data_IF_648778778505
#
_entry.id   IF_648778778505
#
_cell.length_a   1.000
_cell.length_b   1.000
_cell.length_c   1.000
_cell.angle_alpha   90.00
_cell.angle_beta   90.00
_cell.angle_gamma   90.00
#
_symmetry.space_group_name_H-M   'P 1'
#
loop_
_entity.id
_entity.type
_entity.pdbx_description
1 polymer ?
#
# COMPACT_ATOMS: atom_id res chain seq x y z
N UNK A 1 -17.08 8.46 -11.90
CA UNK A 1 -17.01 8.42 -12.97
C UNK A 1 -17.34 6.10 -12.74
N UNK A 2 -18.56 5.71 -13.10
CA UNK A 2 -18.67 4.57 -12.84
C UNK A 2 -19.10 3.67 -13.77
N UNK A 3 -18.39 2.79 -14.33
CA UNK A 3 -18.93 1.73 -15.75
C UNK A 3 -18.73 0.34 -15.34
N UNK A 4 -19.92 -0.20 -15.84
CA UNK A 4 -20.14 -1.69 -15.72
C UNK A 4 -20.70 -1.85 -17.10
N UNK A 5 -20.25 -3.34 -17.46
CA UNK A 5 -20.65 -4.59 -18.64
C UNK A 5 -20.86 -5.22 -18.18
N UNK A 6 -22.57 -5.93 -18.32
CA UNK A 6 -22.50 -7.47 -18.50
C UNK A 6 -22.90 -7.51 -19.93
N UNK A 7 -22.27 -9.27 -20.03
CA UNK A 7 -21.93 -9.49 -21.10
C UNK A 7 -22.76 -11.16 -21.23
N UNK A 8 -23.48 -11.83 -21.72
CA UNK A 8 -23.03 -13.17 -22.36
C UNK A 8 -22.98 -13.45 -23.67
N UNK A 9 -21.73 -13.50 -22.92
CA UNK A 9 -19.88 -13.98 -24.04
C UNK A 9 -20.62 -15.38 -25.27
N UNK A 10 -20.92 -16.46 -24.75
CA UNK A 10 -21.52 -17.64 -25.35
C UNK A 10 -22.74 -18.08 -24.47
N UNK A 11 -24.21 -18.27 -25.29
CA UNK A 11 -24.80 -18.98 -24.72
C UNK A 11 -25.42 -20.64 -25.84
N UNK A 12 -25.09 -21.50 -25.51
CA UNK A 12 -25.89 -22.61 -25.98
C UNK A 12 -26.52 -23.70 -25.06
N UNK A 13 -26.84 -24.43 -25.49
CA UNK A 13 -27.78 -25.18 -24.67
C UNK A 13 -27.45 -26.28 -23.22
N UNK A 14 -26.15 -26.33 -23.43
CA UNK A 14 -24.98 -26.83 -22.34
C UNK A 14 -24.09 -26.42 -21.83
N UNK A 15 -23.88 -24.95 -22.67
CA UNK A 15 -22.79 -24.40 -22.13
C UNK A 15 -23.33 -21.92 -22.48
N UNK A 16 -23.40 -22.06 -20.80
CA UNK A 16 -23.07 -20.23 -20.66
C UNK A 16 -22.03 -19.74 -20.40
N UNK A 17 -21.40 -19.22 -21.18
CA UNK A 17 -20.21 -17.80 -20.38
C UNK A 17 -20.88 -16.62 -20.29
N UNK A 18 -20.89 -15.88 -19.20
CA UNK A 18 -21.39 -14.89 -18.80
C UNK A 18 -20.03 -14.01 -18.42
N UNK A 19 -19.65 -12.73 -18.31
CA UNK A 19 -18.94 -11.85 -17.89
C UNK A 19 -19.25 -10.71 -17.39
N UNK A 20 -18.89 -10.28 -16.22
CA UNK A 20 -19.30 -8.29 -15.76
C UNK A 20 -17.74 -8.20 -15.23
N UNK A 21 -17.86 -6.70 -15.81
CA UNK A 21 -16.44 -5.60 -15.88
C UNK A 21 -17.44 -4.85 -15.16
N UNK A 22 -16.06 -3.99 -14.17
CA UNK A 22 -16.63 -3.15 -13.24
C UNK A 22 -15.65 -2.02 -13.39
N UNK A 23 -15.69 -0.93 -13.77
CA UNK A 23 -14.66 -0.18 -13.55
C UNK A 23 -14.80 1.26 -12.63
N UNK A 24 -14.20 1.37 -11.91
CA UNK A 24 -14.92 3.04 -11.21
C UNK A 24 -13.27 3.84 -10.93
N UNK A 25 -13.93 5.29 -10.83
CA UNK A 25 -12.65 5.80 -10.74
C UNK A 25 -13.30 6.95 -9.70
N UNK A 26 -12.84 7.57 -8.67
CA UNK A 26 -13.19 8.94 -8.25
C UNK A 26 -11.96 9.50 -7.66
N UNK A 27 -12.14 11.12 -8.45
CA UNK A 27 -11.09 11.74 -8.00
C UNK A 27 -11.66 13.31 -7.19
N UNK A 28 -10.67 13.61 -6.03
CA UNK A 28 -11.09 14.58 -5.08
C UNK A 28 -9.78 15.67 -5.21
N UNK A 29 -10.01 17.22 -4.45
CA UNK A 29 -8.98 18.14 -4.30
C UNK A 29 -9.75 18.59 -2.85
N UNK A 30 -8.71 19.28 -2.42
CA UNK A 30 -9.14 20.38 -1.51
C UNK A 30 -9.19 21.35 -2.33
N UNK A 31 -10.10 22.15 -1.54
CA UNK A 31 -10.76 23.18 -2.94
C UNK A 31 -10.06 24.63 -2.15
N UNK A 32 -10.23 24.60 -0.65
CA UNK A 32 -9.78 25.59 0.51
C UNK A 32 -9.90 24.97 1.97
N UNK A 33 -9.21 25.91 2.89
CA UNK A 33 -8.98 25.75 4.33
C UNK A 33 -9.18 27.32 5.04
N UNK A 34 -9.90 27.73 3.91
CA UNK A 34 -10.28 29.64 4.75
C UNK A 34 -8.62 30.04 4.59
N UNK A 35 -7.69 30.44 5.68
CA UNK A 35 -7.03 31.38 5.71
C UNK A 35 -5.61 30.10 5.91
N UNK A 36 -5.56 29.36 6.14
CA UNK A 36 -4.18 28.31 6.51
C UNK A 36 -4.03 27.73 4.93
N UNK A 37 -2.48 27.65 5.02
CA UNK A 37 -1.99 27.11 3.37
C UNK A 37 -1.75 25.67 3.74
N UNK A 38 -2.20 25.07 4.75
CA UNK A 38 -2.06 23.45 4.83
C UNK A 38 -2.82 23.52 6.51
N UNK A 39 -3.38 21.89 6.15
CA UNK A 39 -3.76 21.76 8.15
C UNK A 39 -3.35 19.87 8.08
N UNK A 40 -2.41 20.00 8.86
CA UNK A 40 -1.68 18.15 9.30
C UNK A 40 -2.91 17.90 10.13
N UNK A 41 -3.26 16.16 9.63
CA UNK A 41 -4.19 15.76 10.00
C UNK A 41 -3.82 14.45 10.79
N UNK A 42 -1.96 14.27 10.63
CA UNK A 42 -2.08 13.20 11.36
C UNK A 42 -0.35 13.62 11.44
N UNK A 43 -0.08 13.90 12.83
CA UNK A 43 1.41 14.11 13.43
C UNK A 43 1.92 12.50 14.18
N UNK A 44 3.70 13.09 14.29
CA UNK A 44 4.07 11.61 14.57
C UNK A 44 4.27 11.59 16.21
N UNK A 45 3.48 12.30 16.93
CA UNK A 45 2.80 12.23 18.06
C UNK A 45 1.68 11.43 18.56
N UNK A 46 0.93 10.52 18.06
CA UNK A 46 0.03 9.04 17.67
C UNK A 46 0.96 8.29 17.82
N UNK A 47 1.28 7.99 18.75
CA UNK A 47 2.19 7.09 19.60
C UNK A 47 1.93 4.97 18.82
N UNK A 48 0.56 5.39 18.63
CA UNK A 48 -0.04 4.04 17.93
C UNK A 48 0.42 3.47 16.57
N UNK A 49 1.16 3.61 15.37
CA UNK A 49 1.29 3.77 14.25
C UNK A 49 2.50 4.32 14.00
N UNK A 50 3.03 5.27 14.04
CA UNK A 50 4.09 5.96 13.44
C UNK A 50 5.21 6.55 14.93
N UNK A 51 6.47 6.82 14.45
CA UNK A 51 7.56 6.72 15.41
C UNK A 51 7.15 8.24 15.47
N UNK A 52 7.34 9.42 16.99
CA UNK A 52 7.75 10.61 17.03
C UNK A 52 8.41 11.43 16.41
N UNK A 53 9.52 10.85 15.89
CA UNK A 53 10.70 11.57 14.53
C UNK A 53 10.03 11.64 13.31
N UNK A 54 9.22 11.12 12.85
CA UNK A 54 8.24 10.30 11.84
C UNK A 54 7.84 12.23 11.22
N UNK A 55 7.96 13.11 12.43
CA UNK A 55 6.66 14.16 11.87
C UNK A 55 5.23 13.79 11.20
N UNK A 56 4.80 15.24 10.73
CA UNK A 56 3.43 14.79 10.57
C UNK A 56 3.40 14.16 8.97
N UNK A 57 2.55 13.03 8.74
CA UNK A 57 2.30 12.17 7.52
C UNK A 57 1.58 12.53 6.64
N UNK A 58 0.59 13.23 6.89
CA UNK A 58 -0.91 13.50 6.28
C UNK A 58 -1.28 14.87 5.82
N UNK A 59 -1.04 15.82 5.02
CA UNK A 59 -1.79 16.88 5.12
C UNK A 59 -2.94 17.18 4.01
N UNK A 60 -3.66 18.09 4.39
CA UNK A 60 -5.07 18.47 3.61
C UNK A 60 -4.05 20.03 2.97
N UNK A 61 -4.21 19.97 1.46
CA UNK A 61 -2.85 21.46 0.92
C UNK A 61 -4.27 21.55 -0.39
N UNK A 62 -4.49 22.67 -0.17
CA UNK A 62 -5.68 23.47 -1.55
C UNK A 62 -4.78 23.04 -2.67
N UNK A 63 -6.01 22.97 -3.63
CA UNK A 63 -5.38 21.95 -4.88
C UNK A 63 -5.15 20.49 -4.92
N UNK A 64 -4.18 19.78 -3.78
CA UNK A 64 -4.03 18.02 -3.82
C UNK A 64 -5.07 17.26 -3.59
N UNK A 65 -5.17 16.27 -3.89
CA UNK A 65 -6.10 14.95 -3.20
C UNK A 65 -6.26 14.98 -1.60
N UNK A 66 -6.72 14.45 -1.33
CA UNK A 66 -7.19 14.03 -0.15
C UNK A 66 -7.38 12.67 0.66
N UNK A 67 -6.36 12.13 1.00
CA UNK A 67 -5.31 12.42 1.55
C UNK A 67 -4.66 12.85 1.04
N UNK A 68 -3.14 13.18 1.37
CA UNK A 68 -2.24 13.59 0.57
C UNK A 68 -0.93 13.36 1.52
N UNK A 69 -0.19 12.15 1.51
CA UNK A 69 0.90 11.68 1.79
C UNK A 69 2.02 12.95 2.00
N UNK A 70 2.79 13.67 3.12
CA UNK A 70 3.83 14.53 3.16
C UNK A 70 4.49 13.91 3.26
N UNK A 71 6.58 14.37 3.41
CA UNK A 71 7.56 13.96 3.60
C UNK A 71 8.62 14.81 3.18
N UNK A 72 9.57 14.23 3.99
CA UNK A 72 11.09 14.96 2.88
C UNK A 72 11.43 13.96 1.80
N UNK A 73 11.71 14.65 0.86
CA UNK A 73 12.66 13.78 -0.48
C UNK A 73 13.75 13.17 -0.21
N UNK A 74 13.99 12.16 -0.56
CA UNK A 74 15.26 11.18 -0.14
C UNK A 74 15.74 11.16 -1.08
N UNK A 75 17.39 11.12 -1.17
CA UNK A 75 18.27 11.57 -2.34
C UNK A 75 19.34 10.15 -2.20
N UNK A 76 19.26 9.12 -0.79
CA UNK A 76 19.95 8.12 -0.82
C UNK A 76 20.91 8.54 0.67
N UNK A 77 22.11 8.08 0.27
CA UNK A 77 23.00 7.93 1.48
C UNK A 77 24.30 9.31 1.14
N UNK A 78 24.91 9.69 2.37
CA UNK A 78 26.28 10.21 2.01
C UNK A 78 27.45 9.16 1.94
N UNK A 79 27.77 9.63 0.67
CA UNK A 79 29.30 8.47 0.44
C UNK A 79 30.27 8.66 0.42
N UNK A 80 31.00 9.72 0.97
CA UNK A 80 32.11 10.52 1.01
C UNK A 80 32.10 11.66 1.93
N UNK A 81 32.99 11.52 2.75
CA UNK A 81 33.25 12.93 3.87
C UNK A 81 32.92 14.45 2.96
N UNK A 82 33.60 14.11 1.80
CA UNK A 82 33.02 15.67 0.75
C UNK A 82 32.34 15.94 0.62
N UNK A 83 31.07 14.84 0.78
CA UNK A 83 29.75 15.35 0.25
C UNK A 83 29.43 16.16 1.61
N UNK A 84 29.73 15.23 3.00
CA UNK A 84 29.17 15.75 3.80
C UNK A 84 29.76 17.52 4.34
N UNK A 85 30.73 17.63 3.77
CA UNK A 85 31.93 18.87 4.18
C UNK A 85 31.14 19.73 2.92
N UNK A 86 30.45 19.20 1.60
CA UNK A 86 30.12 20.13 1.04
C UNK A 86 28.83 20.96 1.63
N UNK A 87 28.19 20.19 1.84
CA UNK A 87 26.56 20.35 2.54
C UNK A 87 26.67 20.42 4.00
N UNK A 88 26.59 22.03 4.24
CA UNK A 88 26.33 22.81 5.23
C UNK A 88 25.71 22.92 6.17
N UNK A 89 24.45 21.85 6.27
CA UNK A 89 23.61 21.59 7.03
C UNK A 89 24.23 20.86 8.61
N UNK A 90 23.36 21.36 9.45
CA UNK A 90 23.72 20.59 10.74
C UNK A 90 23.45 19.54 10.83
N UNK A 91 24.10 18.45 12.34
CA UNK A 91 23.60 17.46 12.26
C UNK A 91 24.17 15.80 11.53
N UNK A 92 25.11 16.28 10.72
CA UNK A 92 25.23 15.09 9.51
C UNK A 92 26.74 14.87 9.74
N UNK A 93 26.71 13.57 10.75
CA UNK A 93 27.78 13.37 11.58
C UNK A 93 28.72 12.54 10.82
N UNK A 94 28.08 11.72 9.87
CA UNK A 94 29.26 10.21 9.63
C UNK A 94 28.39 9.76 8.20
N UNK A 95 29.49 9.14 7.13
CA UNK A 95 29.32 8.87 5.89
C UNK A 95 28.26 7.22 6.53
N UNK A 96 27.44 7.58 4.76
CA UNK A 96 26.14 6.24 5.13
C UNK A 96 24.95 7.02 5.81
N UNK A 97 25.23 8.24 6.64
CA UNK A 97 23.91 9.20 6.86
C UNK A 97 22.25 9.42 5.74
N UNK A 98 21.48 9.08 6.22
CA UNK A 98 20.17 9.50 4.98
C UNK A 98 20.38 11.25 4.59
N UNK A 99 20.17 11.62 3.34
CA UNK A 99 20.44 12.16 2.79
C UNK A 99 18.84 13.28 2.11
N UNK A 100 18.31 14.01 2.58
CA UNK A 100 17.15 14.54 1.94
C UNK A 100 17.35 15.90 1.68
N UNK A 101 16.65 16.23 0.50
CA UNK A 101 16.45 17.65 0.08
C UNK A 101 15.95 18.67 1.09
N UNK A 102 17.27 20.24 1.50
CA UNK A 102 16.84 20.86 1.94
C UNK A 102 15.87 21.76 0.75
N UNK A 103 14.45 21.64 0.70
CA UNK A 103 13.66 22.56 -0.20
C UNK A 103 14.21 24.15 0.21
N UNK A 104 13.91 24.67 0.90
CA UNK A 104 13.70 26.11 1.59
C UNK A 104 15.02 26.32 1.41
N UNK A 105 16.46 25.86 1.46
CA UNK A 105 17.82 26.44 1.36
C UNK A 105 17.96 27.07 2.62
N UNK A 106 17.34 26.62 3.63
CA UNK A 106 17.57 27.13 4.87
C UNK A 106 18.50 26.29 5.76
N UNK A 107 18.91 25.65 5.45
CA UNK A 107 20.20 24.66 5.80
C UNK A 107 19.80 23.74 7.30
N UNK A 108 18.68 23.50 7.65
CA UNK A 108 18.00 22.35 8.27
C UNK A 108 17.00 21.32 7.47
N UNK A 109 16.57 20.31 7.77
CA UNK A 109 15.75 19.56 7.71
C UNK A 109 14.72 19.13 8.25
N UNK A 110 13.23 19.83 8.34
CA UNK A 110 12.43 20.18 8.91
C UNK A 110 10.91 19.77 8.01
N UNK A 111 9.77 20.09 8.77
CA UNK A 111 8.57 20.01 8.16
C UNK A 111 8.01 20.98 7.03
N UNK A 112 9.27 22.40 7.03
CA UNK A 112 9.49 23.67 5.93
C UNK A 112 10.01 22.69 4.68
N UNK A 113 10.29 21.29 4.76
CA UNK A 113 10.79 21.04 3.63
C UNK A 113 9.57 19.65 2.97
N UNK A 114 8.76 19.39 3.77
CA UNK A 114 8.00 18.69 2.83
C UNK A 114 7.01 18.96 2.40
N UNK A 115 7.01 17.70 1.00
CA UNK A 115 6.33 18.08 -0.01
C UNK A 115 5.33 16.99 -0.36
N UNK A 116 4.07 17.02 -0.99
CA UNK A 116 3.35 16.16 -1.38
C UNK A 116 4.41 14.84 -1.85
N UNK A 117 4.05 13.67 -1.28
CA UNK A 117 4.73 12.29 -1.97
C UNK A 117 3.76 11.33 -2.63
N UNK A 118 2.44 11.42 -2.35
CA UNK A 118 1.66 11.11 -3.08
C UNK A 118 0.61 10.94 -2.31
N UNK A 119 -0.53 9.58 -2.38
CA UNK A 119 -2.30 9.63 -1.92
C UNK A 119 -2.33 8.05 -1.85
N UNK A 120 -2.96 7.65 -1.01
CA UNK A 120 -4.12 6.53 -0.88
C UNK A 120 -5.07 6.10 -2.20
N UNK A 121 -5.35 7.08 -2.46
CA UNK A 121 -6.20 7.48 -3.91
C UNK A 121 -5.90 6.66 -4.97
N UNK A 122 -6.49 5.68 -5.78
CA UNK A 122 -6.28 5.26 -6.92
C UNK A 122 -6.84 5.82 -7.64
N UNK A 123 -6.22 5.89 -8.87
CA UNK A 123 -6.85 6.56 -10.14
C UNK A 123 -7.65 5.65 -10.92
N UNK A 124 -7.88 4.34 -10.30
CA UNK A 124 -9.32 3.76 -10.82
C UNK A 124 -9.45 2.51 -9.75
N UNK A 125 -10.35 1.79 -9.80
CA UNK A 125 -10.54 0.45 -9.26
C UNK A 125 -11.04 -0.59 -10.51
N UNK A 126 -11.31 -2.14 -10.18
CA UNK A 126 -11.57 -2.99 -11.06
C UNK A 126 -12.27 -4.14 -10.36
N UNK A 127 -12.88 -4.47 -11.00
CA UNK A 127 -13.55 -5.67 -10.83
C UNK A 127 -14.16 -6.81 -11.96
N UNK A 128 -13.13 -7.96 -12.30
CA UNK A 128 -14.00 -8.71 -13.21
C UNK A 128 -14.33 -10.31 -13.01
N UNK A 129 -15.73 -10.53 -13.36
CA UNK A 129 -15.84 -11.71 -12.95
C UNK A 129 -16.79 -12.44 -13.86
N UNK A 130 -16.19 -13.59 -13.73
CA UNK A 130 -16.76 -14.69 -15.29
C UNK A 130 -17.47 -15.88 -14.38
N UNK A 131 -18.39 -16.31 -15.12
CA UNK A 131 -19.10 -17.17 -14.72
C UNK A 131 -19.21 -17.99 -16.24
N UNK A 132 -18.22 -19.42 -15.60
CA UNK A 132 -18.79 -20.49 -16.72
C UNK A 132 -19.84 -21.70 -16.60
N UNK A 133 -21.13 -21.72 -17.09
CA UNK A 133 -21.88 -22.92 -16.61
C UNK A 133 -21.54 -23.75 -18.13
N UNK A 134 -21.46 -25.23 -17.46
CA UNK A 134 -21.31 -26.68 -18.40
C UNK A 134 -22.41 -27.45 -17.96
N UNK A 135 -23.35 -27.50 -18.24
CA UNK A 135 -24.58 -28.70 -17.59
C UNK A 135 -24.65 -28.36 -16.11
N UNK A 136 -24.58 -28.92 -15.54
CA UNK A 136 -24.30 -29.28 -14.16
C UNK A 136 -23.25 -28.50 -13.25
N UNK A 137 -22.19 -28.23 -14.13
CA UNK A 137 -20.87 -27.53 -13.24
C UNK A 137 -21.29 -25.78 -13.78
N UNK A 138 -20.68 -25.26 -12.54
CA UNK A 138 -20.61 -24.18 -12.98
C UNK A 138 -19.15 -23.34 -11.83
N UNK A 139 -18.14 -22.79 -12.97
CA UNK A 139 -16.85 -22.68 -12.54
C UNK A 139 -16.97 -20.60 -12.86
N UNK A 140 -17.04 -19.95 -11.13
CA UNK A 140 -16.92 -18.79 -11.03
C UNK A 140 -15.40 -18.18 -10.57
N UNK A 141 -15.21 -16.97 -11.41
CA UNK A 141 -13.75 -16.26 -11.26
C UNK A 141 -14.37 -15.12 -11.18
N UNK A 142 -13.56 -14.32 -9.86
CA UNK A 142 -13.91 -12.62 -9.12
C UNK A 142 -12.53 -12.78 -9.66
N UNK A 143 -12.10 -11.42 -10.02
CA UNK A 143 -10.47 -10.61 -9.96
C UNK A 143 -11.00 -9.17 -9.68
N UNK A 144 -10.35 -8.87 -8.70
CA UNK A 144 -10.38 -7.17 -8.30
C UNK A 144 -8.78 -6.97 -8.57
N UNK A 145 -8.83 -5.25 -8.14
CA UNK A 145 -8.15 -4.74 -8.35
C UNK A 145 -8.22 -3.02 -8.09
N UNK A 146 -7.22 -2.54 -7.62
CA UNK A 146 -6.59 -1.15 -7.55
C UNK A 146 -5.91 -0.51 -8.29
N UNK A 147 -5.44 0.79 -8.96
CA UNK A 147 -4.37 0.60 -9.75
C UNK A 147 -3.61 2.61 -9.45
N UNK A 148 -2.62 2.98 -9.29
CA UNK A 148 -2.28 4.48 -8.96
C UNK A 148 -2.00 4.79 -7.53
N UNK A 149 -2.82 3.73 -6.73
CA UNK A 149 -2.63 4.10 -5.36
C UNK A 149 -1.29 4.10 -4.58
N UNK A 150 -0.83 5.16 -3.57
CA UNK A 150 0.21 4.94 -3.09
C UNK A 150 -0.28 4.21 -1.38
N UNK A 151 0.75 3.72 -0.51
CA UNK A 151 0.85 3.34 0.80
C UNK A 151 2.01 3.75 1.01
N UNK A 152 1.72 4.99 2.33
CA UNK A 152 2.76 4.84 3.33
C UNK A 152 3.44 3.51 4.27
N UNK A 153 4.58 3.33 3.98
CA UNK A 153 5.26 2.15 4.57
C UNK A 153 5.80 2.71 5.69
N UNK A 154 5.17 2.27 7.19
CA UNK A 154 5.65 3.18 8.47
C UNK A 154 6.64 1.99 8.79
N UNK A 155 6.66 0.60 8.65
CA UNK A 155 7.50 -0.31 8.87
C UNK A 155 8.85 -0.42 8.40
N UNK A 156 8.78 -0.15 7.28
CA UNK A 156 9.84 0.32 6.42
C UNK A 156 10.77 1.19 7.29
N UNK A 157 9.96 2.39 7.44
CA UNK A 157 10.82 3.99 7.92
C UNK A 157 11.75 3.03 9.91
N UNK A 158 10.97 2.35 10.41
CA UNK A 158 12.31 1.66 11.66
C UNK A 158 13.05 0.67 10.93
N UNK A 159 12.43 -0.43 10.05
CA UNK A 159 13.54 -1.23 9.83
C UNK A 159 14.90 -0.70 9.20
N UNK A 160 14.78 0.76 7.80
CA UNK A 160 16.32 1.27 8.26
C UNK A 160 16.57 2.09 9.50
N UNK A 161 16.02 2.17 9.95
CA UNK A 161 16.83 3.43 11.09
C UNK A 161 17.10 2.47 12.80
N UNK A 162 16.45 1.25 12.70
CA UNK A 162 16.87 0.51 13.19
C UNK A 162 15.42 0.55 14.69
N UNK A 163 14.72 -0.63 14.68
CA UNK A 163 14.20 -1.06 16.05
C UNK A 163 15.34 -1.63 16.79
N UNK A 164 15.23 -1.62 18.24
CA UNK A 164 16.31 -1.68 18.85
C UNK A 164 17.26 -3.20 18.57
N UNK A 165 17.68 -3.48 19.30
CA UNK A 165 19.11 -4.77 19.12
C UNK A 165 18.09 -6.54 19.60
N UNK A 166 16.30 -6.16 20.19
CA UNK A 166 15.37 -7.12 20.25
C UNK A 166 15.10 -7.48 19.21
N UNK A 167 14.69 -7.05 17.86
CA UNK A 167 13.76 -7.08 16.85
C UNK A 167 14.39 -7.89 16.11
N UNK A 168 13.71 -8.04 15.30
CA UNK A 168 14.08 -9.21 13.80
C UNK A 168 13.94 -7.42 12.30
N UNK A 169 14.78 -7.98 12.00
CA UNK A 169 14.80 -6.50 10.83
C UNK A 169 14.38 -7.32 9.36
N UNK A 170 13.92 -6.87 8.34
CA UNK A 170 14.31 -7.41 7.02
C UNK A 170 14.88 -7.46 6.50
N UNK A 171 15.42 -8.05 5.79
CA UNK A 171 16.56 -8.86 4.85
C UNK A 171 16.71 -7.73 4.30
N UNK A 172 16.06 -6.78 3.64
CA UNK A 172 16.49 -5.40 3.18
C UNK A 172 17.52 -4.90 3.69
N UNK A 173 17.74 -4.57 4.85
CA UNK A 173 18.20 -3.94 5.56
C UNK A 173 19.79 -4.62 5.60
N UNK A 174 19.89 -5.67 4.89
CA UNK A 174 21.26 -6.32 4.79
C UNK A 174 22.08 -6.09 3.60
N UNK A 175 21.85 -5.07 2.60
CA UNK A 175 22.31 -4.16 2.39
C UNK A 175 22.52 -2.84 2.12
N UNK A 176 22.59 -2.55 3.54
CA UNK A 176 22.58 -1.18 3.98
C UNK A 176 24.11 -0.92 3.70
N UNK A 177 24.38 0.56 3.56
CA UNK A 177 25.20 1.48 3.75
C UNK A 177 26.18 0.53 4.58
N UNK A 178 27.60 0.05 3.96
CA UNK A 178 28.81 -0.43 5.19
C UNK A 178 30.07 0.10 4.40
N UNK A 179 31.33 -0.48 5.43
CA UNK A 179 32.53 0.22 3.95
C UNK A 179 33.16 -0.69 3.16
N UNK A 180 32.41 -1.92 3.30
CA UNK A 180 32.18 -2.66 2.19
C UNK A 180 31.28 -2.86 1.14
N UNK A 181 30.15 -1.91 1.32
CA UNK A 181 28.99 -1.56 0.33
C UNK A 181 28.79 -0.25 0.45
N UNK A 182 29.80 0.54 -0.04
CA UNK A 182 29.63 2.12 0.01
C UNK A 182 28.49 2.83 -0.98
N UNK A 183 28.07 2.17 -2.03
CA UNK A 183 27.27 2.74 -3.10
C UNK A 183 25.63 2.48 -2.52
N UNK A 184 25.96 1.86 -1.40
CA UNK A 184 24.11 1.59 -1.09
C UNK A 184 23.02 2.92 -0.46
N UNK A 185 22.34 2.89 -1.37
CA UNK A 185 21.51 3.95 -0.63
C UNK A 185 20.49 4.09 0.63
N UNK A 186 20.92 2.72 1.48
CA UNK A 186 20.18 2.21 2.09
C UNK A 186 20.68 3.03 3.85
N UNK A 187 20.20 3.51 4.62
CA UNK A 187 20.84 4.42 5.95
C UNK A 187 21.92 3.23 6.42
N UNK A 188 22.99 3.70 6.84
CA UNK A 188 24.03 2.97 7.66
C UNK A 188 23.21 2.35 8.99
N UNK A 189 23.63 1.23 9.68
CA UNK A 189 23.35 1.16 10.94
C UNK A 189 23.68 1.90 12.34
N UNK A 190 22.91 2.33 13.65
CA UNK A 190 23.31 2.49 14.38
C UNK A 190 22.99 3.93 14.30
N UNK A 191 22.47 4.66 13.72
CA UNK A 191 22.75 6.40 13.29
C UNK A 191 21.34 6.57 14.28
N UNK A 192 21.55 6.80 15.75
CA UNK A 192 20.71 7.22 16.45
C UNK A 192 22.06 8.72 16.81
N UNK A 193 22.83 9.01 15.71
CA UNK A 193 23.14 10.51 15.64
C UNK A 193 22.12 11.56 14.99
N UNK A 194 21.91 12.27 16.32
CA UNK A 194 21.56 13.21 16.44
C UNK A 194 20.59 13.92 15.19
N UNK A 195 20.19 12.87 14.32
CA UNK A 195 19.56 13.75 13.00
C UNK A 195 17.97 13.65 13.07
N UNK A 196 17.23 14.17 12.96
CA UNK A 196 15.50 14.68 12.34
C UNK A 196 15.94 12.97 11.32
N UNK A 197 14.26 12.30 11.59
CA UNK A 197 14.32 11.10 10.44
C UNK A 197 12.79 11.24 10.19
N UNK A 198 12.53 12.29 9.13
CA UNK A 198 11.49 12.14 8.93
C UNK A 198 11.28 11.20 8.08
N UNK A 199 9.18 11.10 7.89
CA UNK A 199 8.50 10.01 6.91
C UNK A 199 9.71 10.73 5.67
N UNK A 200 9.45 10.36 4.53
CA UNK A 200 10.54 10.18 3.23
C UNK A 200 9.78 9.29 1.50
N UNK A 201 10.02 10.27 0.84
CA UNK A 201 9.85 9.42 -0.15
C UNK A 201 10.50 7.82 -0.73
N UNK A 202 11.27 7.86 0.21
CA UNK A 202 11.72 6.16 1.08
C UNK A 202 10.39 5.11 1.20
N UNK A 203 9.24 5.96 2.07
CA UNK A 203 8.37 5.26 2.94
C UNK A 203 7.36 4.91 1.79
N UNK A 204 6.95 6.27 0.93
CA UNK A 204 5.92 5.68 -0.23
C UNK A 204 5.93 4.95 -1.25
N UNK A 205 5.34 4.16 -1.25
CA UNK A 205 5.46 3.21 -2.44
C UNK A 205 4.01 2.61 -2.94
N UNK A 206 4.68 2.05 -4.38
CA UNK A 206 3.38 1.90 -5.21
C UNK A 206 2.86 0.38 -4.29
N UNK A 207 1.11 1.11 -4.18
CA UNK A 207 0.34 0.18 -3.70
C UNK A 207 -0.69 -0.96 -4.89
N UNK A 208 -0.33 -0.27 -6.30
CA UNK A 208 -1.02 -0.77 -7.11
C UNK A 208 -1.55 -2.45 -7.17
N UNK A 209 -2.48 -3.24 -7.56
CA UNK A 209 -2.26 -4.61 -6.89
C UNK A 209 -3.42 -5.05 -8.53
N UNK A 210 -3.57 -6.48 -8.21
CA UNK A 210 -4.36 -7.31 -8.79
C UNK A 210 -4.43 -8.44 -8.21
N UNK A 211 -5.64 -8.99 -7.88
CA UNK A 211 -5.48 -10.56 -7.23
C UNK A 211 -7.08 -11.22 -7.51
N UNK A 212 -6.81 -12.13 -7.74
CA UNK A 212 -7.60 -13.32 -7.65
C UNK A 212 -8.39 -13.58 -6.48
N UNK A 213 -9.31 -13.21 -6.44
CA UNK A 213 -10.18 -13.08 -5.30
C UNK A 213 -11.03 -14.24 -4.14
N UNK A 214 -11.86 -14.53 -5.60
CA UNK A 214 -12.48 -16.12 -5.35
C UNK A 214 -12.37 -16.52 -6.43
N UNK A 215 -12.36 -17.84 -6.40
CA UNK A 215 -12.63 -19.10 -7.33
C UNK A 215 -13.65 -19.85 -6.73
N UNK A 216 -14.67 -20.33 -7.96
CA UNK A 216 -16.17 -21.32 -6.98
C UNK A 216 -15.90 -21.92 -7.91
N UNK A 217 -15.95 -23.48 -7.88
CA UNK A 217 -16.43 -24.58 -8.76
C UNK A 217 -17.62 -25.48 -7.49
N UNK A 218 -18.94 -25.20 -8.19
CA UNK A 218 -20.13 -25.87 -7.95
C UNK A 218 -20.14 -26.99 -8.68
N UNK A 219 -20.96 -27.53 -8.32
CA UNK A 219 -21.51 -29.14 -8.99
C UNK A 219 -22.61 -29.25 -8.51
N UNK A 220 -24.27 -29.28 -9.36
CA UNK A 220 -25.68 -29.85 -8.76
C UNK A 220 -26.26 -30.97 -9.56
N UNK A 221 -26.59 -31.33 -8.53
CA UNK A 221 -27.19 -32.61 -8.93
C UNK A 221 -28.76 -32.89 -8.19
N UNK A 222 -29.51 -33.74 -8.68
CA UNK A 222 -30.87 -34.08 -8.31
C UNK A 222 -30.96 -35.20 -7.34
N UNK A 223 -31.88 -35.20 -6.05
CA UNK A 223 -32.00 -35.77 -5.13
C UNK A 223 -32.97 -35.91 -5.20
N UNK A 224 -33.88 -37.13 -4.77
CA UNK A 224 -35.43 -37.58 -4.64
C UNK A 224 -36.12 -37.30 -3.74
N UNK A 225 -35.51 -36.80 -2.68
CA UNK A 225 -36.05 -35.90 -1.53
C UNK A 225 -35.93 -34.71 -1.37
N UNK A 226 -35.20 -33.65 -1.94
CA UNK A 226 -35.00 -32.73 -2.07
C UNK A 226 -35.34 -31.79 -3.63
N UNK A 227 -35.79 -30.32 -3.74
CA UNK A 227 -35.75 -29.59 -4.40
C UNK A 227 -34.41 -29.14 -5.01
N UNK A 228 -33.56 -29.11 -4.77
CA UNK A 228 -32.07 -29.09 -4.98
C UNK A 228 -30.99 -29.23 -4.30
N UNK A 229 -30.02 -29.40 -5.09
CA UNK A 229 -28.66 -29.97 -4.24
C UNK A 229 -27.41 -29.60 -5.14
N UNK A 230 -26.39 -29.11 -3.94
CA UNK A 230 -25.30 -29.33 -4.95
C UNK A 230 -23.94 -29.12 -3.63
N UNK A 231 -22.55 -29.27 -4.54
CA UNK A 231 -21.49 -29.27 -3.85
C UNK A 231 -20.40 -28.27 -4.11
N UNK A 232 -19.57 -27.69 -3.31
CA UNK A 232 -18.96 -26.84 -4.21
C UNK A 232 -17.35 -26.39 -3.32
N UNK A 233 -16.72 -26.01 -4.16
CA UNK A 233 -15.21 -25.76 -3.55
C UNK A 233 -15.38 -24.59 -4.01
N UNK A 234 -14.41 -23.78 -2.92
CA UNK A 234 -14.33 -22.28 -3.06
C UNK A 234 -13.19 -21.65 -2.45
N UNK A 235 -11.93 -21.17 -3.43
CA UNK A 235 -10.63 -20.88 -3.13
C UNK A 235 -10.71 -19.00 -3.18
N UNK A 236 -10.19 -18.93 -2.03
CA UNK A 236 -10.17 -17.38 -2.12
C UNK A 236 -8.37 -16.78 -1.53
N UNK A 237 -8.76 -15.18 -2.00
CA UNK A 237 -7.30 -15.10 -2.04
C UNK A 237 -6.15 -15.68 -2.80
N UNK A 238 -6.22 -16.61 -3.47
CA UNK A 238 -5.37 -17.54 -4.25
C UNK A 238 -4.16 -16.94 -4.78
N UNK A 239 -4.24 -15.30 -5.44
CA UNK A 239 -3.15 -14.98 -5.87
C UNK A 239 -2.96 -13.35 -5.75
N UNK A 240 -2.21 -12.74 -5.36
CA UNK A 240 -1.36 -11.39 -5.41
C UNK A 240 -0.57 -10.99 -6.61
N UNK A 241 -0.96 -10.42 -7.45
CA UNK A 241 -0.11 -9.66 -8.61
C UNK A 241 0.18 -7.75 -8.07
N UNK A 242 1.76 -7.61 -7.50
CA UNK A 242 1.59 -6.12 -6.99
C UNK A 242 2.87 -6.43 -6.47
N UNK A 243 3.40 -5.18 -7.17
CA UNK A 243 5.12 -4.44 -7.11
C UNK A 243 5.61 -4.33 -5.70
N UNK A 244 3.97 -3.85 -4.44
CA UNK A 244 4.32 -4.12 -2.77
C UNK A 244 5.11 -5.22 -2.52
N UNK A 245 6.49 -4.62 -1.90
CA UNK A 245 7.22 -5.73 -1.59
C UNK A 245 6.63 -6.43 -0.24
N UNK A 246 5.83 -6.09 0.80
CA UNK A 246 5.45 -6.38 2.15
C UNK A 246 4.32 -7.14 2.29
N UNK A 247 3.72 -7.10 3.52
CA UNK A 247 2.36 -8.42 3.33
C UNK A 247 1.30 -7.94 2.41
N UNK A 248 0.75 -7.13 2.18
CA UNK A 248 -0.74 -7.13 1.41
C UNK A 248 -0.88 -5.35 1.25
N UNK A 249 -0.83 -5.07 -0.14
CA UNK A 249 -1.48 -3.42 -0.66
C UNK A 249 -2.69 -3.11 -0.27
N UNK A 250 -3.65 -3.90 0.06
CA UNK A 250 -4.84 -3.42 0.79
C UNK A 250 -4.77 -3.33 2.15
N UNK A 251 -3.82 -2.17 2.94
CA UNK A 251 -3.50 -2.16 4.06
C UNK A 251 -4.09 -0.36 4.39
N UNK A 252 -4.87 -0.53 6.14
CA UNK A 252 -5.64 1.06 6.25
C UNK A 252 -5.09 0.88 8.11
N UNK A 253 -3.55 0.40 8.26
CA UNK A 253 -3.53 0.54 10.14
C UNK A 253 -3.53 1.82 10.85
N UNK A 254 -3.47 2.77 10.18
CA UNK A 254 -4.00 3.91 10.29
C UNK A 254 -5.52 4.62 11.08
N UNK A 255 -6.02 3.51 11.11
CA UNK A 255 -7.37 3.90 11.41
C UNK A 255 -8.41 3.81 11.19
N UNK A 256 -10.10 4.00 11.52
CA UNK A 256 -11.15 3.71 10.49
C UNK A 256 -11.50 4.93 9.69
N UNK A 257 -10.76 5.95 9.88
CA UNK A 257 -11.05 7.21 9.29
C UNK A 257 -10.86 7.02 8.09
N UNK A 258 -12.03 8.05 6.82
CA UNK A 258 -11.27 8.02 5.54
C UNK A 258 -9.77 8.61 5.18
N UNK A 259 -9.65 9.83 6.31
CA UNK A 259 -7.94 10.32 6.20
C UNK A 259 -7.05 9.91 6.71
N UNK A 260 -6.90 8.13 6.87
CA UNK A 260 -5.93 7.53 7.72
C UNK A 260 -5.80 6.56 6.74
N UNK A 261 -6.22 6.17 5.69
CA UNK A 261 -5.96 5.16 4.64
C UNK A 261 -4.83 5.01 3.64
N UNK A 262 -4.71 3.82 3.72
CA UNK A 262 -3.04 3.25 3.37
C UNK A 262 -1.92 4.13 3.84
N UNK A 263 -2.10 3.65 5.26
CA UNK A 263 -0.56 3.80 5.94
C UNK A 263 -0.73 2.04 6.14
N UNK A 264 0.92 1.74 6.65
CA UNK A 264 0.94 0.48 6.82
C UNK A 264 1.71 0.56 7.91
N UNK A 265 1.75 -0.10 9.13
CA UNK A 265 2.54 -0.66 9.98
C UNK A 265 2.35 -2.22 10.40
N UNK A 266 3.11 -2.87 9.45
CA UNK A 266 3.26 -4.18 9.55
C UNK A 266 2.18 -5.18 9.63
N UNK A 267 1.07 -4.42 8.60
CA UNK A 267 -0.28 -5.98 8.84
C UNK A 267 -0.35 -7.12 8.69
N UNK A 268 -1.22 -7.95 8.95
CA UNK A 268 -0.99 -8.92 8.85
C UNK A 268 -1.65 -9.38 7.41
N UNK A 269 -1.05 -9.83 6.41
CA UNK A 269 -1.82 -10.52 5.39
C UNK A 269 -2.81 -10.93 5.11
N UNK A 270 -3.77 -10.85 4.08
CA UNK A 270 -4.98 -11.65 3.50
C UNK A 270 -4.33 -13.23 3.64
N UNK A 271 -5.10 -14.31 4.40
CA UNK A 271 -4.92 -15.50 4.19
C UNK A 271 -5.53 -16.13 2.86
N UNK A 272 -4.78 -16.85 2.37
CA UNK A 272 -5.40 -18.17 1.36
C UNK A 272 -6.27 -18.98 1.80
N UNK A 273 -7.36 -19.03 1.58
CA UNK A 273 -8.29 -20.14 2.03
C UNK A 273 -9.23 -20.82 1.10
N UNK A 274 -9.63 -22.35 1.36
CA UNK A 274 -10.03 -22.80 0.98
C UNK A 274 -11.48 -23.59 1.21
N UNK A 275 -12.37 -24.07 1.13
CA UNK A 275 -13.74 -24.36 1.34
C UNK A 275 -14.05 -25.31 0.95
N UNK A 276 -14.69 -25.88 1.49
CA UNK A 276 -15.49 -27.22 0.36
C UNK A 276 -17.24 -27.08 1.58
N UNK A 277 -18.62 -26.91 0.80
CA UNK A 277 -19.54 -26.92 0.88
C UNK A 277 -20.60 -27.66 0.19
N UNK A 278 -21.56 -27.98 0.93
CA UNK A 278 -22.73 -28.92 0.82
C UNK A 278 -24.02 -27.62 0.79
N UNK A 279 -24.75 -27.79 -0.21
CA UNK A 279 -25.88 -26.87 -0.17
C UNK A 279 -27.44 -28.16 -0.68
N UNK A 280 -28.32 -27.99 0.40
CA UNK A 280 -29.79 -28.66 0.30
C UNK A 280 -30.93 -27.89 0.55
N UNK A 281 -31.61 -27.67 -0.86
CA UNK A 281 -33.01 -27.12 -0.46
C UNK A 281 -34.20 -28.39 -0.30
N UNK A 282 -35.15 -27.98 0.70
CA UNK A 282 -35.94 -29.47 1.23
C UNK A 282 -37.36 -28.78 1.06
#
# INVERSE_FOLDING_TARGET
>A
FEFTINSVNIEKPDFVWSSNLQISANRNSVISLGDAPFINLRDGDDESVLHPQAGPVIRLIPGEVMPTFIGATYEGTYKTAAEIDADQRTGIDFIGAPNYVDVNQDGNINELDFIPLGSPQPDFYYGFRNTLSYKNWTLDIFIQGMQGNEVLDASVYEEYYGRGPETNILPVVADRWTVNNPTSDIPRAGTSAGGYRPMSSLNVVDGSYLRLKNVTLNYDFDLSFADSASVYVTGNNLLLLTNYKWADPEVSDGGPGALAQGISDSPYPYSTSLAVGFRLNL
#
